data_IF_277545340511
#
_entry.id   IF_277545340511
#
_cell.length_a   1.000
_cell.length_b   1.000
_cell.length_c   1.000
_cell.angle_alpha   90.00
_cell.angle_beta   90.00
_cell.angle_gamma   90.00
#
_symmetry.space_group_name_H-M   'P 1'
#
loop_
_entity.id
_entity.type
_entity.pdbx_description
1 polymer ?
#
# COMPACT_ATOMS: atom_id res chain seq x y z
N UNK A 1 -14.35 -8.15 0.03
CA UNK A 1 -13.30 -6.53 0.52
C UNK A 1 -13.79 -5.91 1.12
N UNK A 2 -13.18 -5.83 2.33
CA UNK A 2 -13.98 -5.22 3.82
C UNK A 2 -13.01 -3.42 3.84
N UNK A 3 -13.87 -2.37 3.90
CA UNK A 3 -13.20 -1.03 4.14
C UNK A 3 -13.63 -0.42 5.30
N UNK A 4 -12.60 0.08 6.21
CA UNK A 4 -13.00 0.48 7.32
C UNK A 4 -12.42 2.09 7.02
N UNK A 5 -13.59 3.30 6.75
CA UNK A 5 -13.12 4.03 6.56
C UNK A 5 -13.70 5.21 7.19
N UNK A 6 -12.98 5.96 7.81
CA UNK A 6 -13.38 7.46 9.07
C UNK A 6 -12.57 8.42 8.30
N UNK A 7 -13.56 9.65 8.09
CA UNK A 7 -12.84 10.76 7.32
C UNK A 7 -12.25 11.63 8.47
N UNK A 8 -11.71 11.63 10.06
CA UNK A 8 -11.42 12.24 10.65
C UNK A 8 -9.85 11.66 10.29
N UNK A 9 -9.63 10.12 9.76
CA UNK A 9 -8.32 9.40 9.64
C UNK A 9 -7.87 10.23 8.03
N UNK A 10 -6.69 10.08 8.24
CA UNK A 10 -5.68 10.47 7.25
C UNK A 10 -4.93 9.57 6.93
N UNK A 11 -4.65 8.83 7.38
CA UNK A 11 -3.49 7.52 7.36
C UNK A 11 -4.33 6.27 6.49
N UNK A 12 -4.14 5.56 5.52
CA UNK A 12 -4.68 4.57 5.44
C UNK A 12 -3.61 3.48 5.18
N UNK A 13 -4.23 2.00 4.94
CA UNK A 13 -3.83 0.98 4.21
C UNK A 13 -4.85 0.01 3.99
N UNK A 14 -3.59 0.14 2.69
CA UNK A 14 -4.85 -1.06 1.79
C UNK A 14 -3.78 -2.58 1.32
N UNK A 15 -4.23 -3.14 1.58
CA UNK A 15 -4.15 -4.99 1.60
C UNK A 15 -4.28 -5.29 0.32
N UNK A 16 -3.23 -5.73 -0.54
CA UNK A 16 -3.22 -6.37 -1.96
C UNK A 16 -2.93 -7.85 -1.78
N UNK A 17 -3.62 -8.61 -2.23
CA UNK A 17 -2.89 -10.42 -2.03
C UNK A 17 -2.66 -10.60 -4.03
N UNK A 18 -1.65 -11.20 -3.47
CA UNK A 18 -1.07 -11.56 -5.16
C UNK A 18 -0.94 -12.99 -4.76
N UNK A 19 -2.11 -13.58 -5.49
CA UNK A 19 -2.15 -14.92 -5.71
C UNK A 19 -1.10 -15.66 -6.62
N UNK A 20 -0.35 -14.40 -7.73
CA UNK A 20 0.91 -15.64 -8.22
C UNK A 20 1.97 -14.63 -8.31
N UNK A 21 2.98 -15.40 -8.40
CA UNK A 21 4.64 -14.64 -8.45
C UNK A 21 4.06 -13.45 -9.45
N UNK A 22 4.72 -12.03 -9.35
CA UNK A 22 4.56 -11.17 -10.61
C UNK A 22 5.51 -10.64 -10.65
N UNK A 23 6.42 -10.10 -12.05
CA UNK A 23 7.41 -9.15 -12.54
C UNK A 23 6.11 -7.66 -12.44
N UNK A 24 7.05 -6.61 -11.66
CA UNK A 24 6.36 -5.36 -12.05
C UNK A 24 6.35 -4.37 -11.77
N UNK A 25 6.73 -3.57 -13.35
CA UNK A 25 7.48 -2.43 -13.41
C UNK A 25 6.43 -1.33 -12.80
N UNK A 26 7.38 -0.77 -11.85
CA UNK A 26 6.70 0.38 -10.84
C UNK A 26 7.03 1.74 -11.57
N UNK A 27 6.92 2.11 -13.31
CA UNK A 27 7.47 3.39 -13.13
C UNK A 27 8.78 3.90 -13.69
N UNK A 28 9.44 4.87 -12.72
CA UNK A 28 10.81 4.86 -12.56
C UNK A 28 11.47 4.54 -11.60
N UNK A 29 10.64 3.52 -10.62
CA UNK A 29 11.38 2.54 -9.77
C UNK A 29 12.19 1.96 -9.97
N UNK A 30 11.32 1.36 -11.53
CA UNK A 30 12.09 0.18 -11.90
C UNK A 30 11.24 -1.32 -12.41
N UNK A 31 11.75 -2.50 -12.21
CA UNK A 31 11.29 -3.27 -12.46
C UNK A 31 11.29 -4.62 -11.14
N UNK A 32 10.50 -4.58 -10.44
CA UNK A 32 10.65 -5.50 -9.05
C UNK A 32 9.97 -6.83 -9.41
N UNK A 33 10.11 -8.01 -9.26
CA UNK A 33 9.69 -8.91 -8.76
C UNK A 33 9.32 -9.41 -7.56
N UNK A 34 7.73 -9.50 -7.41
CA UNK A 34 6.64 -9.95 -6.33
C UNK A 34 6.55 -11.08 -5.79
N UNK A 35 7.11 -11.53 -5.20
CA UNK A 35 6.10 -13.41 -4.76
C UNK A 35 4.45 -13.49 -4.51
N UNK A 36 4.08 -14.06 -4.60
CA UNK A 36 2.72 -14.44 -4.28
C UNK A 36 2.70 -14.18 -2.63
N UNK A 37 1.49 -13.50 -2.28
CA UNK A 37 1.32 -13.38 -0.91
C UNK A 37 0.61 -11.81 -0.96
N UNK A 38 0.69 -11.14 0.62
CA UNK A 38 -0.23 -10.06 1.10
C UNK A 38 0.86 -8.64 0.98
N UNK A 39 0.36 -7.74 0.41
CA UNK A 39 0.91 -6.55 0.63
C UNK A 39 0.12 -5.80 0.89
N UNK A 40 0.71 -4.94 2.09
CA UNK A 40 0.15 -3.88 2.75
C UNK A 40 1.31 -2.60 2.35
N UNK A 41 0.14 -2.04 1.49
CA UNK A 41 0.66 -0.55 1.61
C UNK A 41 0.24 0.98 1.97
N UNK A 42 0.90 1.57 2.66
CA UNK A 42 0.74 2.61 4.08
C UNK A 42 0.65 3.76 2.87
N UNK A 43 -0.43 4.44 3.00
CA UNK A 43 -0.48 5.57 2.67
C UNK A 43 -1.24 7.31 3.22
N UNK A 44 -0.96 8.22 2.99
CA UNK A 44 -1.27 9.53 3.62
C UNK A 44 -2.62 9.96 2.34
N UNK A 45 -3.46 10.82 3.35
CA UNK A 45 -4.60 11.32 2.65
C UNK A 45 -4.69 12.78 3.72
N UNK A 46 -4.14 13.35 3.21
CA UNK A 46 -4.17 14.87 4.09
C UNK A 46 -5.62 15.66 3.58
N UNK A 47 -6.56 15.32 2.51
CA UNK A 47 -8.55 15.88 2.36
C UNK A 47 -8.61 14.72 1.85
N UNK A 48 -10.49 14.30 2.31
CA UNK A 48 -10.94 13.23 1.63
C UNK A 48 -10.41 12.05 1.33
N UNK A 49 -10.23 11.47 2.15
CA UNK A 49 -9.68 10.18 2.14
C UNK A 49 -10.44 8.90 1.91
N UNK A 50 -11.91 9.21 1.85
CA UNK A 50 -12.61 8.36 1.35
C UNK A 50 -12.01 8.41 -0.17
N UNK A 51 -12.67 9.87 -1.11
CA UNK A 51 -12.30 9.94 -2.51
C UNK A 51 -10.94 9.37 -2.80
N UNK A 52 -9.83 9.31 -2.10
CA UNK A 52 -8.67 8.35 -2.43
C UNK A 52 -8.85 6.94 -2.76
N UNK A 53 -9.28 6.54 -1.29
CA UNK A 53 -9.37 5.15 -1.21
C UNK A 53 -10.29 4.67 -2.50
N UNK A 54 -11.72 5.10 -2.58
CA UNK A 54 -12.33 4.79 -3.92
C UNK A 54 -11.65 5.37 -5.23
N UNK A 55 -10.80 5.98 -5.73
CA UNK A 55 -10.29 6.21 -6.62
C UNK A 55 -8.66 4.81 -6.68
N UNK A 56 -8.30 4.33 -5.44
CA UNK A 56 -7.54 3.41 -5.43
C UNK A 56 -8.60 1.72 -5.16
N UNK A 57 -9.66 2.08 -5.42
CA UNK A 57 -10.97 0.90 -5.90
C UNK A 57 -11.10 0.60 -7.10
N UNK A 58 -11.00 1.89 -7.85
CA UNK A 58 -11.26 1.47 -9.21
C UNK A 58 -9.82 1.23 -9.87
N UNK A 59 -10.38 -0.05 -10.85
CA UNK A 59 -9.38 -0.47 -11.80
C UNK A 59 -8.94 0.33 -12.72
N UNK A 60 -9.72 0.68 -13.84
CA UNK A 60 -9.50 2.13 -14.92
C UNK A 60 -9.03 2.85 -14.13
N UNK A 61 -7.75 3.39 -14.41
CA UNK A 61 -7.46 4.73 -13.52
C UNK A 61 -5.99 5.43 -14.12
N UNK A 62 -5.86 6.15 -14.29
CA UNK A 62 -4.48 6.51 -14.64
C UNK A 62 -3.38 6.11 -13.77
N UNK A 63 -2.69 5.73 -13.94
CA UNK A 63 -1.48 4.81 -13.26
C UNK A 63 -0.68 5.87 -12.84
N UNK A 64 -1.02 6.63 -11.85
CA UNK A 64 -0.07 8.12 -10.61
C UNK A 64 0.45 7.21 -10.01
N UNK A 65 0.54 6.36 -9.43
CA UNK A 65 0.62 5.83 -8.01
C UNK A 65 1.21 4.62 -7.84
N UNK A 66 2.17 4.01 -6.92
CA UNK A 66 3.06 2.68 -7.53
C UNK A 66 2.57 1.74 -7.01
N UNK A 67 1.28 2.14 -6.30
CA UNK A 67 0.51 0.61 -6.06
C UNK A 67 -0.94 0.40 -6.54
N UNK A 68 -0.88 1.45 -7.89
CA UNK A 68 -1.55 1.07 -8.89
C UNK A 68 -0.83 0.07 -10.30
N UNK A 69 0.19 0.14 -10.16
CA UNK A 69 1.24 -0.88 -10.56
C UNK A 69 0.74 -2.24 -10.30
N UNK A 70 0.82 -1.91 -8.55
CA UNK A 70 0.48 -3.38 -8.04
C UNK A 70 -0.96 -4.01 -8.58
N UNK A 71 -1.71 -2.94 -8.18
CA UNK A 71 -3.16 -3.41 -8.44
C UNK A 71 -3.98 -4.23 -9.43
N UNK A 72 -3.14 -4.06 -10.95
CA UNK A 72 -3.46 -5.15 -11.86
C UNK A 72 -3.10 -6.29 -11.69
N UNK A 73 -1.70 -6.32 -10.50
CA UNK A 73 -1.39 -8.34 -10.36
C UNK A 73 -2.14 -8.89 -9.21
N UNK A 74 -2.54 -7.90 -8.46
CA UNK A 74 -2.80 -8.54 -7.02
C UNK A 74 -4.50 -7.73 -6.53
N UNK A 75 -4.97 -8.56 -6.10
CA UNK A 75 -6.56 -8.40 -5.57
C UNK A 75 -6.35 -7.22 -4.40
N UNK A 76 -6.89 -5.94 -3.92
CA UNK A 76 -7.43 -5.49 -2.97
C UNK A 76 -8.35 -6.15 -2.33
N UNK A 77 -7.92 -7.11 -0.69
CA UNK A 77 -8.65 -7.38 -0.24
C UNK A 77 -9.47 -6.52 1.31
N UNK A 78 -8.48 -5.76 1.36
CA UNK A 78 -8.56 -5.00 3.03
C UNK A 78 -8.28 -3.32 2.89
N UNK A 79 -8.55 -2.57 3.47
CA UNK A 79 -8.17 -1.17 3.46
C UNK A 79 -8.84 -0.86 4.46
N UNK A 80 -7.95 -0.52 4.95
CA UNK A 80 -8.13 0.44 6.91
C UNK A 80 -7.46 1.86 6.76
N UNK A 81 -8.80 2.55 7.73
CA UNK A 81 -7.84 3.82 7.57
C UNK A 81 -7.15 3.98 9.03
N UNK A 82 -6.67 5.01 9.17
CA UNK A 82 -6.10 5.20 10.50
C UNK A 82 -5.69 7.24 10.86
N UNK A 83 -5.99 7.40 11.98
CA UNK A 83 -5.88 8.45 12.66
C UNK A 83 -4.41 8.94 12.48
N UNK A 84 -4.30 10.61 12.24
CA UNK A 84 -3.04 10.79 12.14
C UNK A 84 -2.28 11.05 13.52
N UNK A 85 -2.05 10.15 14.27
CA UNK A 85 -1.44 10.03 15.39
C UNK A 85 0.08 10.02 15.65
N UNK A 86 0.85 9.23 14.76
CA UNK A 86 2.31 10.04 14.38
C UNK A 86 3.11 9.19 13.73
N UNK A 87 2.39 9.85 12.44
CA UNK A 87 2.31 9.80 10.94
C UNK A 87 2.74 9.03 10.04
N UNK A 88 2.74 8.29 8.45
CA UNK A 88 2.76 7.44 7.88
C UNK A 88 4.02 6.71 8.21
N UNK A 89 5.26 7.35 8.65
CA UNK A 89 6.34 5.73 9.18
C UNK A 89 6.08 5.31 10.19
N UNK A 90 5.54 6.01 11.18
CA UNK A 90 5.14 4.96 12.45
C UNK A 90 4.43 4.38 11.98
N UNK A 91 3.24 4.46 11.71
CA UNK A 91 2.41 3.44 11.05
C UNK A 91 2.79 2.33 10.44
N UNK A 92 3.61 2.44 9.11
CA UNK A 92 4.33 1.38 8.39
C UNK A 92 5.02 0.76 9.51
N UNK A 93 5.89 1.12 10.26
CA UNK A 93 6.87 0.68 10.89
C UNK A 93 5.66 -0.74 11.99
N UNK A 94 4.88 -0.13 12.74
CA UNK A 94 3.77 -0.69 13.09
C UNK A 94 3.24 -1.89 13.01
N UNK A 95 2.89 -1.56 10.75
CA UNK A 95 2.49 -2.86 10.82
C UNK A 95 3.48 -3.37 10.09
N UNK A 96 4.82 -2.93 9.63
CA UNK A 96 5.91 -4.54 9.39
C UNK A 96 6.14 -4.82 10.75
N UNK A 97 6.23 -4.62 12.17
CA UNK A 97 6.50 -5.62 13.28
C UNK A 97 5.14 -6.43 13.07
N UNK A 98 4.21 -6.19 13.32
CA UNK A 98 3.14 -6.51 13.64
C UNK A 98 2.98 -7.62 12.43
N UNK A 99 2.96 -7.82 11.11
CA UNK A 99 2.82 -8.62 10.24
C UNK A 99 4.42 -9.58 10.07
N UNK A 100 5.24 -9.30 10.81
CA UNK A 100 6.82 -9.67 10.58
C UNK A 100 7.02 -9.76 9.20
N UNK A 101 6.44 -8.44 8.04
CA UNK A 101 6.60 -8.45 7.25
C UNK A 101 8.13 -7.47 6.94
N UNK A 102 8.34 -7.91 5.81
CA UNK A 102 9.89 -6.97 5.09
C UNK A 102 9.25 -6.01 3.97
N UNK A 103 10.14 -5.22 3.88
CA UNK A 103 10.21 -4.26 2.55
C UNK A 103 10.07 -4.67 1.47
N UNK A 104 9.69 -5.39 0.64
CA UNK A 104 10.07 -6.03 -0.46
C UNK A 104 10.98 -4.86 -1.55
N UNK A 105 10.59 -3.72 -1.86
CA UNK A 105 10.74 -2.70 -2.81
C UNK A 105 11.42 -1.46 -1.64
N UNK A 106 12.93 -0.83 -2.27
CA UNK A 106 13.13 0.40 -1.50
C UNK A 106 12.60 1.44 -2.15
N UNK A 107 11.98 2.68 -1.25
CA UNK A 107 11.80 3.70 -1.83
C UNK A 107 10.04 3.65 -2.37
N UNK A 108 9.34 2.72 -2.46
CA UNK A 108 7.88 2.28 -2.70
C UNK A 108 6.96 3.11 -2.04
N UNK A 109 6.37 4.39 -2.44
CA UNK A 109 5.56 5.07 -1.83
C UNK A 109 5.50 6.28 -0.83
N UNK A 110 7.32 6.15 -0.68
CA UNK A 110 8.30 6.74 0.26
C UNK A 110 9.15 8.04 -0.61
N UNK A 111 8.38 8.50 -2.14
CA UNK A 111 9.12 9.85 -2.57
C UNK A 111 9.04 10.74 -2.20
N UNK A 112 7.88 11.09 -1.07
CA UNK A 112 8.03 12.34 0.13
C UNK A 112 8.60 12.22 1.08
N UNK A 113 9.16 11.01 1.40
CA UNK A 113 9.34 10.94 3.10
C UNK A 113 10.85 10.42 2.89
N UNK A 114 12.11 10.32 4.03
CA UNK A 114 12.98 9.37 4.13
C UNK A 114 12.82 7.85 4.28
N UNK A 115 11.75 7.28 4.40
CA UNK A 115 11.28 6.37 4.82
C UNK A 115 11.66 5.36 3.97
N UNK A 116 12.24 3.54 4.79
CA UNK A 116 12.73 2.87 3.69
C UNK A 116 11.57 2.47 2.45
N UNK A 117 10.63 2.35 3.26
CA UNK A 117 9.27 1.97 2.28
C UNK A 117 8.09 2.18 2.87
N UNK A 118 7.10 2.35 2.42
CA UNK A 118 5.64 2.07 2.78
C UNK A 118 4.63 0.88 2.39
N UNK A 119 5.80 0.12 1.41
CA UNK A 119 5.26 -1.20 1.33
C UNK A 119 5.75 -2.31 2.20
N UNK A 120 5.24 -2.89 2.71
CA UNK A 120 5.42 -4.47 3.72
C UNK A 120 4.79 -5.73 2.75
N UNK A 121 5.82 -6.54 2.89
CA UNK A 121 5.37 -7.46 2.48
C UNK A 121 5.24 -8.65 3.39
N UNK A 122 4.55 -9.40 3.40
CA UNK A 122 4.06 -10.37 4.05
C UNK A 122 3.63 -11.75 3.66
N UNK A 123 4.50 -12.78 3.21
CA UNK A 123 4.36 -14.30 2.45
C UNK A 123 3.50 -14.85 2.94
N UNK A 124 2.14 -15.68 2.52
CA UNK A 124 1.45 -16.83 2.51
C UNK A 124 2.07 -17.55 2.95
N UNK A 125 1.59 -17.78 4.59
CA UNK A 125 2.43 -18.82 5.13
C UNK A 125 0.62 -20.08 4.78
#
# INVERSE_FOLDING_TARGET
MTAEISQNHTLYTIYLDLKHNSTVSVGRLGTFFFEKGTYIYVGSAKKNIKARVNRHRKLEKPKRWHIDYLRQYGEVTKIITYEHTDGESALAEKIRKKTGGINPVKGFGSSDCKCFSHLIFSPCQ
#
